data_IF_267765056133
#
_entry.id   IF_267765056133
#
_cell.length_a   1.000
_cell.length_b   1.000
_cell.length_c   1.000
_cell.angle_alpha   90.00
_cell.angle_beta   90.00
_cell.angle_gamma   90.00
#
_symmetry.space_group_name_H-M   'P 1'
#
loop_
_entity.id
_entity.type
_entity.pdbx_description
1 polymer ?
#
# COMPACT_ATOMS: atom_id res chain seq x y z
N UNK A 1 28.59 48.43 -24.21
CA UNK A 1 27.06 48.63 -24.69
C UNK A 1 27.19 47.14 -25.16
N UNK A 2 25.91 46.21 -25.00
CA UNK A 2 25.69 45.03 -25.68
C UNK A 2 25.28 44.95 -26.90
N UNK A 3 25.65 44.76 -28.20
CA UNK A 3 25.35 44.78 -29.32
C UNK A 3 23.42 44.45 -29.68
N UNK A 4 22.78 43.73 -28.72
CA UNK A 4 21.29 43.57 -28.48
C UNK A 4 20.33 44.55 -28.09
N UNK A 5 20.84 45.62 -27.05
CA UNK A 5 20.33 46.88 -26.91
C UNK A 5 20.86 47.77 -27.48
N UNK A 6 21.77 47.64 -28.75
CA UNK A 6 21.70 48.53 -29.27
C UNK A 6 20.89 48.52 -30.32
N UNK A 7 20.70 47.38 -30.96
CA UNK A 7 19.68 46.73 -31.91
C UNK A 7 18.06 46.90 -31.43
N UNK A 8 18.06 46.86 -30.44
CA UNK A 8 16.48 47.20 -29.96
C UNK A 8 16.28 48.63 -29.54
N UNK A 9 17.04 49.49 -29.72
CA UNK A 9 16.95 50.61 -29.89
C UNK A 9 16.47 51.84 -31.33
N UNK A 10 16.95 50.73 -32.34
CA UNK A 10 17.10 51.07 -33.54
C UNK A 10 16.06 49.89 -34.45
N UNK A 11 15.17 48.94 -33.95
CA UNK A 11 14.45 47.96 -34.26
C UNK A 11 12.84 48.85 -35.02
N UNK A 12 12.41 48.32 -36.06
CA UNK A 12 10.94 48.90 -36.28
C UNK A 12 10.12 48.25 -35.19
N UNK A 13 9.08 49.69 -34.93
CA UNK A 13 7.90 49.23 -33.92
C UNK A 13 7.20 47.82 -33.93
N UNK A 14 7.38 47.21 -35.34
CA UNK A 14 6.34 45.52 -35.53
C UNK A 14 7.48 45.24 -34.99
N UNK A 15 8.92 45.14 -34.92
CA UNK A 15 9.66 44.11 -34.53
C UNK A 15 9.89 43.35 -33.04
N UNK A 16 9.58 44.37 -32.07
CA UNK A 16 9.43 44.80 -31.10
C UNK A 16 8.53 44.43 -30.21
N UNK A 17 7.06 44.38 -31.17
CA UNK A 17 5.84 43.84 -30.72
C UNK A 17 6.00 42.32 -31.42
N UNK A 18 6.64 41.47 -31.97
CA UNK A 18 6.61 40.31 -32.04
C UNK A 18 7.42 39.92 -31.48
N UNK A 19 8.44 39.87 -30.89
CA UNK A 19 8.94 39.37 -29.91
C UNK A 19 8.74 39.59 -28.72
N UNK A 20 7.92 40.92 -27.94
CA UNK A 20 6.93 40.83 -26.88
C UNK A 20 5.94 39.53 -27.09
N UNK A 21 5.53 39.27 -28.15
CA UNK A 21 4.06 38.39 -28.48
C UNK A 21 4.64 36.78 -28.54
N UNK A 22 6.01 36.92 -28.68
CA UNK A 22 6.93 35.67 -28.91
C UNK A 22 7.17 34.97 -27.33
N UNK A 23 7.90 35.95 -26.42
CA UNK A 23 8.25 35.69 -25.27
C UNK A 23 7.11 35.51 -24.89
N UNK A 24 5.50 36.57 -24.60
CA UNK A 24 4.29 36.24 -24.33
C UNK A 24 3.88 34.53 -24.56
N UNK A 25 3.90 34.37 -25.64
CA UNK A 25 3.58 32.85 -26.09
C UNK A 25 4.05 31.88 -24.87
N UNK A 26 5.87 31.79 -25.44
CA UNK A 26 6.48 31.10 -24.21
C UNK A 26 5.98 30.62 -22.66
N UNK A 27 6.28 32.49 -22.33
CA UNK A 27 5.27 31.65 -20.82
C UNK A 27 4.29 31.61 -20.80
N UNK A 28 3.02 31.70 -21.31
CA UNK A 28 2.29 31.08 -21.78
C UNK A 28 2.01 30.07 -22.14
N UNK A 29 3.28 29.05 -22.37
CA UNK A 29 3.12 27.49 -22.65
C UNK A 29 4.08 27.28 -21.57
N UNK A 30 4.88 27.71 -20.92
CA UNK A 30 5.91 27.21 -19.75
C UNK A 30 4.74 27.04 -18.51
N UNK A 31 3.68 28.22 -18.48
CA UNK A 31 2.66 28.15 -17.20
C UNK A 31 1.68 27.21 -17.94
N UNK A 32 1.29 26.93 -18.54
CA UNK A 32 0.41 25.66 -19.58
C UNK A 32 0.94 24.30 -18.99
N UNK A 33 2.41 24.01 -18.74
CA UNK A 33 2.63 22.83 -18.56
C UNK A 33 3.14 22.80 -17.48
N UNK A 34 3.53 23.73 -17.07
CA UNK A 34 3.53 23.73 -15.17
C UNK A 34 2.25 23.17 -14.76
N UNK A 35 1.78 23.96 -15.13
CA UNK A 35 -0.23 23.28 -14.39
C UNK A 35 -0.29 22.15 -14.53
N UNK A 36 -0.31 21.88 -15.52
CA UNK A 36 -0.78 19.92 -16.46
C UNK A 36 -0.10 19.21 -15.42
N UNK A 37 1.59 19.55 -15.51
CA UNK A 37 2.43 18.63 -14.36
C UNK A 37 1.92 18.90 -12.97
N UNK A 38 1.53 20.12 -12.84
CA UNK A 38 1.20 20.25 -11.17
C UNK A 38 -0.33 19.58 -10.87
N UNK A 39 -0.85 19.25 -11.92
CA UNK A 39 -2.19 18.80 -11.48
C UNK A 39 -2.37 17.16 -11.87
N UNK A 40 -1.24 16.85 -13.00
CA UNK A 40 -1.20 15.60 -13.44
C UNK A 40 -0.51 14.58 -12.19
N UNK A 41 0.70 15.74 -11.60
CA UNK A 41 1.48 15.09 -10.17
C UNK A 41 0.20 14.40 -8.71
N UNK A 42 -0.75 15.76 -8.66
CA UNK A 42 -1.69 15.77 -7.68
C UNK A 42 -2.60 15.08 -7.79
N UNK A 43 -3.67 14.33 -9.00
CA UNK A 43 -4.28 13.66 -8.92
C UNK A 43 -3.50 12.36 -8.89
N UNK A 44 -2.25 11.75 -9.73
CA UNK A 44 -1.50 10.65 -8.75
C UNK A 44 -1.67 10.41 -7.79
N UNK A 45 -0.76 11.47 -6.91
CA UNK A 45 -0.96 11.49 -5.59
C UNK A 45 -2.35 11.02 -4.84
N UNK A 46 -3.29 11.63 -5.01
CA UNK A 46 -4.26 11.52 -4.82
C UNK A 46 -4.80 9.50 -4.81
N UNK A 47 -4.82 9.48 -6.23
CA UNK A 47 -5.29 8.28 -6.38
C UNK A 47 -4.29 7.17 -5.50
N UNK A 48 -3.15 7.31 -5.93
CA UNK A 48 -2.21 6.47 -4.65
C UNK A 48 -2.60 6.44 -3.44
N UNK A 49 -2.77 7.59 -2.68
CA UNK A 49 -3.27 7.47 -1.36
C UNK A 49 -4.50 7.15 -1.22
N UNK A 50 -5.19 6.84 -1.73
CA UNK A 50 -6.69 6.00 -2.20
C UNK A 50 -6.37 4.47 -1.73
N UNK A 51 -5.11 4.18 -2.83
CA UNK A 51 -5.32 3.06 -3.05
C UNK A 51 -4.11 2.60 -2.02
N UNK A 52 -3.74 3.28 -0.90
CA UNK A 52 -2.58 3.17 0.29
C UNK A 52 -3.59 2.85 1.90
N UNK A 53 -4.84 3.48 1.59
CA UNK A 53 -5.35 3.76 2.81
C UNK A 53 -6.70 2.44 2.66
N UNK A 54 -6.84 2.05 1.29
CA UNK A 54 -7.21 0.96 0.96
C UNK A 54 -6.82 -0.33 1.17
N UNK A 55 -5.29 -0.50 0.78
CA UNK A 55 -4.37 -1.49 1.59
C UNK A 55 -4.84 -1.27 2.80
N UNK A 56 -4.27 -0.20 3.67
CA UNK A 56 -3.95 -0.17 4.87
C UNK A 56 -5.56 -1.01 6.14
N UNK A 57 -6.61 -0.55 5.12
CA UNK A 57 -8.14 -0.79 5.73
C UNK A 57 -7.62 -2.43 5.35
N UNK A 58 -8.07 -3.20 3.95
CA UNK A 58 -7.76 -4.70 3.68
C UNK A 58 -6.82 -5.30 4.50
N UNK A 59 -5.55 -4.92 5.30
CA UNK A 59 -4.95 -5.21 6.02
C UNK A 59 -5.57 -5.39 7.64
N UNK A 60 -6.07 -4.35 8.24
CA UNK A 60 -6.84 -4.41 9.31
C UNK A 60 -8.28 -5.37 9.11
N UNK A 61 -8.78 -5.24 7.97
CA UNK A 61 -9.78 -6.46 7.88
C UNK A 61 -9.51 -7.75 8.42
N UNK A 62 -8.07 -8.07 7.68
CA UNK A 62 -7.67 -9.77 7.54
C UNK A 62 -7.38 -9.97 8.88
N UNK A 63 -6.64 -9.12 9.72
CA UNK A 63 -5.90 -8.64 11.06
C UNK A 63 -7.17 -9.25 11.74
N UNK A 64 -7.89 -8.54 11.77
CA UNK A 64 -9.32 -8.82 12.64
C UNK A 64 -10.14 -10.20 12.37
N UNK A 65 -9.93 -10.40 11.09
CA UNK A 65 -10.80 -11.87 11.07
C UNK A 65 -9.84 -12.89 11.17
N UNK A 66 -8.80 -12.64 11.19
CA UNK A 66 -7.52 -13.89 11.56
C UNK A 66 -7.55 -14.21 13.80
N UNK A 67 -8.06 -12.84 13.73
CA UNK A 67 -8.08 -13.05 15.76
C UNK A 67 -9.77 -13.45 15.84
N UNK A 68 -10.62 -12.77 15.36
CA UNK A 68 -11.81 -14.21 15.32
C UNK A 68 -11.46 -15.57 15.13
N UNK A 69 -11.03 -15.79 14.03
CA UNK A 69 -10.59 -17.05 13.70
C UNK A 69 -10.03 -17.77 14.78
N UNK A 70 -8.80 -17.40 14.96
CA UNK A 70 -8.00 -17.92 16.59
C UNK A 70 -8.71 -17.83 17.89
N UNK A 71 -10.04 -17.05 18.20
CA UNK A 71 -10.66 -17.10 19.31
C UNK A 71 -11.45 -18.18 19.28
N UNK A 72 -12.17 -18.28 17.67
CA UNK A 72 -13.30 -19.49 17.44
C UNK A 72 -12.70 -20.90 17.93
N UNK A 73 -11.64 -20.89 17.39
CA UNK A 73 -10.57 -22.42 17.42
C UNK A 73 -9.95 -22.74 18.56
N UNK A 74 -9.79 -21.12 19.97
CA UNK A 74 -8.60 -22.21 21.08
C UNK A 74 -9.68 -22.59 21.54
N UNK A 75 -10.98 -23.27 21.90
CA UNK A 75 -11.54 -23.93 23.25
C UNK A 75 -11.32 -25.29 22.76
N UNK A 76 -11.13 -25.57 21.62
CA UNK A 76 -10.79 -26.71 20.77
C UNK A 76 -9.51 -27.26 20.74
N UNK A 77 -8.59 -26.48 20.98
CA UNK A 77 -6.62 -26.17 21.33
C UNK A 77 -6.74 -26.84 22.33
N UNK A 78 -7.56 -25.95 23.45
CA UNK A 78 -7.32 -25.95 25.62
C UNK A 78 -8.27 -27.91 25.25
N UNK A 79 -8.77 -27.79 24.84
CA UNK A 79 -10.08 -28.86 25.52
C UNK A 79 -9.43 -30.28 25.04
N UNK A 80 -8.97 -30.79 23.30
CA UNK A 80 -9.04 -31.51 22.76
C UNK A 80 -9.97 -32.85 22.15
N UNK A 81 -11.21 -31.88 22.74
CA UNK A 81 -12.53 -32.27 22.49
C UNK A 81 -13.03 -31.93 21.04
N UNK A 82 -12.57 -32.69 19.96
CA UNK A 82 -12.82 -32.67 18.42
C UNK A 82 -13.97 -32.54 18.38
N UNK A 83 -15.19 -33.05 19.38
CA UNK A 83 -16.79 -33.36 18.55
C UNK A 83 -17.50 -32.18 18.82
N UNK A 84 -16.75 -31.15 19.21
CA UNK A 84 -18.04 -29.65 19.13
C UNK A 84 -18.13 -29.42 17.72
N UNK A 85 -19.83 -29.17 17.24
CA UNK A 85 -19.54 -28.73 15.82
C UNK A 85 -18.71 -28.03 14.79
N UNK A 86 -18.56 -28.18 14.00
CA UNK A 86 -17.44 -27.06 12.87
C UNK A 86 -18.20 -26.23 12.85
N UNK A 87 -17.36 -24.85 12.98
CA UNK A 87 -17.27 -23.66 13.47
C UNK A 87 -19.20 -23.61 12.02
N UNK A 88 -19.51 -22.57 11.53
CA UNK A 88 -20.54 -22.06 10.57
C UNK A 88 -19.47 -21.53 9.25
N UNK A 89 -20.48 -21.35 8.14
CA UNK A 89 -19.94 -21.10 7.32
C UNK A 89 -19.09 -21.42 5.76
N UNK A 90 -18.55 -20.89 4.83
CA UNK A 90 -18.30 -21.21 3.68
C UNK A 90 -16.18 -21.35 4.02
N UNK A 91 -15.91 -22.31 3.33
CA UNK A 91 -14.30 -22.33 3.07
C UNK A 91 -13.92 -20.88 2.92
N UNK A 92 -13.77 -19.97 2.09
CA UNK A 92 -14.17 -19.01 1.12
C UNK A 92 -13.80 -18.38 2.47
N UNK A 93 -14.80 -17.79 3.16
CA UNK A 93 -15.32 -16.77 4.39
C UNK A 93 -14.21 -17.25 5.17
N UNK A 94 -14.12 -18.34 6.06
CA UNK A 94 -12.97 -18.48 6.50
C UNK A 94 -11.74 -18.24 6.05
N UNK A 95 -11.42 -18.47 4.82
CA UNK A 95 -10.04 -18.30 4.22
C UNK A 95 -9.85 -16.71 4.11
N UNK A 96 -10.58 -15.71 4.12
CA UNK A 96 -10.74 -14.70 3.63
C UNK A 96 -9.95 -14.58 1.77
N UNK A 97 -10.50 -15.11 1.43
CA UNK A 97 -9.08 -15.45 0.09
C UNK A 97 -9.78 -14.02 -0.51
N UNK A 98 -10.54 -13.62 -0.28
CA UNK A 98 -11.05 -12.20 -1.30
C UNK A 98 -10.59 -11.36 -0.81
N UNK A 99 -10.33 -10.74 0.67
CA UNK A 99 -9.41 -10.09 1.22
C UNK A 99 -7.53 -10.54 0.63
N UNK A 100 -7.68 -11.25 0.95
CA UNK A 100 -6.02 -11.85 0.67
C UNK A 100 -5.79 -11.17 -0.89
N UNK A 101 -6.98 -12.00 -1.66
CA UNK A 101 -6.56 -11.36 -3.37
C UNK A 101 -6.66 -10.02 -3.21
N UNK A 102 -7.59 -9.22 -2.17
CA UNK A 102 -7.53 -8.06 -2.70
C UNK A 102 -6.29 -7.01 -2.51
N UNK A 103 -5.37 -7.89 -1.05
CA UNK A 103 -4.28 -7.09 -0.61
C UNK A 103 -3.10 -7.65 -1.51
N UNK A 104 -3.31 -8.50 -2.40
CA UNK A 104 -2.10 -9.53 -3.22
C UNK A 104 -2.39 -8.31 -4.17
N UNK A 105 -3.69 -8.23 -4.97
CA UNK A 105 -3.64 -7.05 -5.93
C UNK A 105 -3.10 -5.91 -5.50
N UNK A 106 -3.38 -4.96 -4.73
CA UNK A 106 -3.00 -3.94 -4.77
C UNK A 106 -1.43 -3.56 -4.07
N UNK A 107 -0.74 -4.03 -3.52
CA UNK A 107 0.80 -4.23 -3.65
C UNK A 107 1.23 -5.16 -4.89
N UNK A 108 1.09 -5.88 -5.43
CA UNK A 108 1.51 -6.23 -7.18
C UNK A 108 1.56 -5.30 -7.84
N UNK A 109 0.62 -4.24 -8.40
CA UNK A 109 -0.02 -3.00 -8.99
C UNK A 109 0.09 -1.86 -8.51
N UNK A 110 0.15 -0.98 -7.27
CA UNK A 110 0.19 -0.35 -6.75
C UNK A 110 1.57 0.07 -5.88
N UNK A 111 1.81 -0.90 -5.16
CA UNK A 111 3.10 -0.96 -4.48
C UNK A 111 4.05 -2.13 -4.44
N UNK A 112 4.85 -2.10 -5.58
CA UNK A 112 5.43 -3.57 -5.27
C UNK A 112 6.60 -3.67 -4.39
N UNK A 113 6.72 -2.50 -3.82
CA UNK A 113 8.11 -2.00 -3.04
C UNK A 113 7.55 -2.40 -1.71
N UNK A 114 6.44 -3.27 -1.50
CA UNK A 114 6.10 -3.91 -0.30
C UNK A 114 5.84 -5.32 -0.35
N UNK A 115 6.34 -5.73 -1.61
CA UNK A 115 5.94 -7.63 -1.81
C UNK A 115 6.91 -8.17 -0.99
N UNK A 116 8.16 -7.56 -0.37
CA UNK A 116 9.20 -8.47 0.62
C UNK A 116 8.22 -8.62 1.91
N UNK A 117 7.63 -7.99 2.41
CA UNK A 117 7.27 -7.70 3.76
C UNK A 117 5.55 -8.28 3.88
N UNK A 118 4.45 -7.99 2.46
CA UNK A 118 3.48 -9.02 2.26
C UNK A 118 3.81 -10.52 2.18
N UNK A 119 4.53 -10.81 1.54
CA UNK A 119 5.11 -12.16 1.20
C UNK A 119 5.43 -13.16 2.95
N UNK A 120 6.31 -11.96 3.91
CA UNK A 120 6.31 -12.85 5.22
C UNK A 120 5.13 -12.49 5.86
N UNK A 121 4.21 -11.46 6.15
CA UNK A 121 2.41 -11.69 6.46
C UNK A 121 2.07 -12.51 6.07
N UNK A 122 1.49 -12.90 4.94
CA UNK A 122 1.26 -14.31 4.18
C UNK A 122 1.63 -15.68 4.43
N UNK A 123 3.65 -15.49 4.75
CA UNK A 123 4.03 -16.84 5.23
C UNK A 123 4.07 -16.95 6.53
N UNK A 124 3.69 -16.41 7.55
CA UNK A 124 3.28 -16.72 8.43
C UNK A 124 1.71 -16.43 8.94
N UNK A 125 0.78 -15.88 8.52
CA UNK A 125 -0.81 -16.39 8.23
C UNK A 125 -1.06 -17.84 7.40
N UNK A 126 -0.15 -18.11 6.42
CA UNK A 126 -0.16 -20.13 5.91
C UNK A 126 -0.28 -21.10 7.08
N UNK A 127 1.02 -20.31 8.05
CA UNK A 127 1.26 -21.37 9.58
C UNK A 127 -0.17 -21.46 10.11
N UNK A 128 -0.54 -20.45 10.53
CA UNK A 128 -1.89 -20.66 11.36
C UNK A 128 -2.85 -21.12 10.61
N UNK A 129 -3.79 -20.56 9.07
CA UNK A 129 -4.13 -21.21 8.51
C UNK A 129 -4.19 -22.66 8.69
N UNK A 130 -2.88 -23.16 8.27
CA UNK A 130 -2.62 -24.96 8.79
C UNK A 130 -2.80 -25.02 9.85
N UNK A 131 -2.62 -24.67 10.71
CA UNK A 131 -2.42 -24.97 12.25
C UNK A 131 -4.13 -25.33 12.73
N UNK A 132 -4.97 -23.99 12.19
CA UNK A 132 -6.52 -24.01 12.60
C UNK A 132 -7.08 -25.27 11.49
N UNK A 133 -6.46 -25.38 10.71
CA UNK A 133 -7.33 -26.29 9.45
C UNK A 133 -6.91 -28.40 10.69
N UNK A 134 -5.57 -27.95 10.92
CA UNK A 134 -5.22 -29.28 11.25
C UNK A 134 -6.21 -29.37 12.69
N UNK A 135 -6.36 -28.07 13.87
CA UNK A 135 -7.91 -28.40 14.82
C UNK A 135 -8.82 -28.48 14.35
N UNK A 136 -9.10 -28.05 13.40
CA UNK A 136 -10.49 -28.35 13.30
C UNK A 136 -10.95 -30.11 12.48
N UNK A 137 -9.29 -30.22 12.07
CA UNK A 137 -9.66 -31.99 11.12
C UNK A 137 -9.33 -32.95 12.64
N UNK A 138 -9.74 -32.48 13.56
CA UNK A 138 -9.01 -33.18 14.84
C UNK A 138 -8.14 -33.66 15.61
N UNK A 139 -6.69 -32.95 15.18
CA UNK A 139 -5.96 -33.36 15.10
C UNK A 139 -5.40 -32.52 16.52
N UNK A 140 -4.76 -33.18 17.26
CA UNK A 140 -3.90 -32.89 18.53
C UNK A 140 -2.79 -31.51 18.32
N UNK A 141 -3.10 -30.56 18.87
CA UNK A 141 -2.93 -29.56 18.72
C UNK A 141 -2.84 -28.39 19.83
N UNK A 142 -1.66 -28.06 20.34
CA UNK A 142 -1.18 -27.04 21.13
C UNK A 142 -2.12 -25.48 21.31
N UNK A 143 -2.57 -24.98 22.67
CA UNK A 143 -2.74 -23.78 22.57
C UNK A 143 -1.87 -22.97 22.84
N UNK A 144 -0.55 -22.96 22.99
CA UNK A 144 0.69 -22.66 23.13
C UNK A 144 1.32 -21.66 21.53
N UNK A 145 1.39 -23.54 21.03
CA UNK A 145 1.75 -23.37 19.32
C UNK A 145 0.03 -22.31 18.52
N UNK A 146 -0.93 -22.16 18.45
CA UNK A 146 -1.61 -21.12 18.44
C UNK A 146 -1.51 -19.88 18.75
N UNK A 147 -1.25 -19.74 20.13
CA UNK A 147 -0.76 -18.45 20.40
C UNK A 147 0.31 -17.69 19.74
N UNK A 148 1.62 -18.55 19.91
CA UNK A 148 2.57 -18.72 19.26
C UNK A 148 2.88 -17.96 17.81
N UNK A 149 2.26 -18.62 17.04
CA UNK A 149 1.40 -18.44 15.36
C UNK A 149 1.07 -17.24 15.39
N UNK A 150 0.13 -17.24 15.76
CA UNK A 150 -1.10 -15.82 16.02
C UNK A 150 -0.13 -14.94 16.47
N UNK A 151 0.69 -14.60 17.49
CA UNK A 151 1.77 -13.71 17.72
C UNK A 151 2.90 -13.24 16.80
N UNK A 152 2.95 -14.07 15.95
CA UNK A 152 3.64 -14.16 14.93
C UNK A 152 3.54 -13.57 13.76
N UNK A 153 2.28 -13.95 13.26
CA UNK A 153 1.95 -12.91 12.35
C UNK A 153 1.07 -11.66 12.53
N UNK A 154 0.98 -11.51 14.10
CA UNK A 154 0.49 -10.27 14.15
C UNK A 154 1.81 -9.22 14.46
N UNK A 155 2.99 -9.82 15.00
CA UNK A 155 4.40 -8.98 14.69
C UNK A 155 4.91 -8.15 12.95
N UNK A 156 4.13 -9.69 12.05
CA UNK A 156 4.25 -9.34 10.46
C UNK A 156 3.53 -8.12 10.38
N UNK A 157 2.14 -8.63 10.04
CA UNK A 157 1.08 -7.17 10.00
C UNK A 157 2.08 -5.80 10.51
N UNK A 158 1.95 -5.56 12.02
CA UNK A 158 2.67 -4.64 12.68
C UNK A 158 3.76 -4.05 11.71
N UNK A 159 4.95 -4.87 11.57
CA UNK A 159 5.97 -4.34 10.26
C UNK A 159 5.53 -4.42 9.09
N UNK A 160 4.63 -4.67 8.66
CA UNK A 160 3.99 -4.12 7.18
C UNK A 160 3.62 -2.68 7.61
N UNK A 161 2.91 -2.42 8.50
CA UNK A 161 2.01 -1.23 8.86
C UNK A 161 2.68 -0.45 8.88
N UNK A 162 3.86 -0.57 9.84
CA UNK A 162 5.37 0.45 10.26
C UNK A 162 5.71 0.76 8.75
N UNK A 163 6.22 0.06 8.07
CA UNK A 163 6.67 0.28 6.54
C UNK A 163 5.77 1.21 5.34
N UNK A 164 4.14 0.99 5.41
CA UNK A 164 3.15 2.00 5.08
C UNK A 164 3.85 3.12 5.26
N UNK A 165 3.39 3.19 6.99
CA UNK A 165 3.25 4.65 7.64
C UNK A 165 4.86 5.37 7.19
N UNK A 166 5.87 4.53 7.83
CA UNK A 166 7.59 5.20 7.09
C UNK A 166 7.96 5.38 6.16
N UNK A 167 6.93 4.94 4.86
CA UNK A 167 7.05 5.27 3.56
C UNK A 167 6.11 6.04 2.86
N UNK A 168 5.24 6.28 3.85
CA UNK A 168 3.96 6.92 2.84
C UNK A 168 4.05 7.79 1.88
N UNK A 169 4.94 8.70 1.62
CA UNK A 169 5.24 9.54 0.93
C UNK A 169 6.16 9.11 -0.48
N UNK A 170 6.83 8.21 -0.02
CA UNK A 170 7.35 7.67 -1.51
C UNK A 170 6.50 6.52 -1.82
N UNK A 171 5.49 6.19 -1.30
CA UNK A 171 4.40 5.41 -1.80
C UNK A 171 3.54 5.77 -2.67
N UNK A 172 3.21 7.55 -1.95
CA UNK A 172 1.91 8.36 -2.96
C UNK A 172 2.50 9.18 -3.88
N UNK A 173 3.63 9.24 -4.32
CA UNK A 173 4.79 9.78 -4.56
C UNK A 173 4.99 11.46 -4.39
N UNK A 174 4.71 11.69 -3.08
CA UNK A 174 4.30 13.48 -2.90
C UNK A 174 5.29 14.05 -2.65
N UNK A 175 6.29 13.04 -2.59
CA UNK A 175 7.84 13.79 -2.15
C UNK A 175 8.71 14.09 -3.49
N UNK A 176 9.41 15.61 -3.75
CA UNK A 176 9.61 16.64 -5.00
C UNK A 176 10.98 15.98 -4.56
N UNK A 177 11.48 15.57 -3.72
CA UNK A 177 13.10 15.23 -3.48
C UNK A 177 12.70 13.62 -3.54
N UNK A 178 14.18 13.11 -3.61
CA UNK A 178 14.00 11.58 -3.76
C UNK A 178 14.00 11.25 -2.35
N UNK A 179 13.55 10.37 -1.24
CA UNK A 179 14.05 9.53 -0.36
C UNK A 179 14.48 8.37 -0.55
N UNK A 180 15.45 7.63 0.28
CA UNK A 180 15.39 6.12 0.44
C UNK A 180 14.57 5.28 1.11
N UNK A 181 14.16 4.49 0.38
CA UNK A 181 13.00 3.67 0.74
C UNK A 181 13.31 2.91 2.13
N UNK A 182 12.75 2.95 3.24
CA UNK A 182 13.06 2.38 4.39
C UNK A 182 12.20 0.99 4.53
N UNK A 183 13.11 -0.44 4.70
CA UNK A 183 12.40 -1.62 4.99
C UNK A 183 12.53 -2.21 6.21
N UNK A 184 11.63 -2.25 7.16
CA UNK A 184 12.07 -3.03 8.01
C UNK A 184 12.15 -4.55 8.01
N UNK A 185 13.54 -4.78 7.98
CA UNK A 185 14.14 -6.17 7.78
C UNK A 185 14.84 -6.42 8.72
#
# INVERSE_FOLDING_TARGET
>A
MSPFLNWLGTAPQGAVAILTAMLAALVAVIVALLTQWILGRRARTDFLTRKLEELYLALNEVSAHNVKRAEEVLPYAATGMHHLQKPGGSSVERQALDLHKRIVMLVRLYFPKLSSTHQRVFRRNSRVHDLIHRIESGMPSSEEELVRLSGSYGEALAAMEQEIIANRLLLTKDGLFQRRYRSDA
#
